data_IF_410679740668
#
_entry.id   IF_410679740668
#
_cell.length_a   1.000
_cell.length_b   1.000
_cell.length_c   1.000
_cell.angle_alpha   90.00
_cell.angle_beta   90.00
_cell.angle_gamma   90.00
#
_symmetry.space_group_name_H-M   'P 1'
#
loop_
_entity.id
_entity.type
_entity.pdbx_description
1 polymer ?
#
# COMPACT_ATOMS: atom_id res chain seq x y z
N UNK A 1 -19.04 -9.71 -19.75
CA UNK A 1 -18.83 -11.34 -20.02
C UNK A 1 -17.72 -11.47 -20.82
N UNK A 2 -17.49 -11.23 -22.21
CA UNK A 2 -16.87 -11.80 -22.87
C UNK A 2 -14.96 -11.14 -23.28
N UNK A 3 -14.91 -9.99 -22.07
CA UNK A 3 -13.41 -9.49 -22.07
C UNK A 3 -12.33 -10.68 -21.86
N UNK A 4 -11.15 -10.76 -22.59
CA UNK A 4 -10.46 -11.10 -21.94
C UNK A 4 -9.85 -10.15 -20.44
N UNK A 5 -10.05 -9.31 -20.22
CA UNK A 5 -9.79 -8.60 -19.15
C UNK A 5 -10.70 -9.06 -17.93
N UNK A 6 -10.36 -9.95 -17.07
CA UNK A 6 -11.11 -10.59 -15.70
C UNK A 6 -12.16 -8.91 -15.14
N UNK A 7 -11.00 -8.32 -15.32
CA UNK A 7 -11.72 -6.84 -13.83
C UNK A 7 -12.92 -6.20 -14.75
N UNK A 8 -13.22 -6.62 -16.16
CA UNK A 8 -13.78 -5.90 -17.59
C UNK A 8 -15.06 -6.57 -17.53
N UNK A 9 -15.27 -7.49 -16.46
CA UNK A 9 -16.72 -8.96 -16.86
C UNK A 9 -17.66 -8.41 -15.68
N UNK A 10 -18.34 -7.00 -16.01
CA UNK A 10 -19.41 -7.09 -15.29
C UNK A 10 -19.08 -6.55 -13.79
N UNK A 11 -17.80 -6.02 -13.31
CA UNK A 11 -17.66 -5.99 -11.93
C UNK A 11 -18.55 -5.42 -11.17
N UNK A 12 -18.76 -6.16 -9.70
CA UNK A 12 -19.42 -5.93 -8.38
C UNK A 12 -18.95 -4.19 -8.23
N UNK A 13 -19.76 -2.93 -8.54
CA UNK A 13 -19.98 -1.55 -8.01
C UNK A 13 -19.77 -1.55 -6.08
N UNK A 14 -20.70 -2.26 -5.66
CA UNK A 14 -21.54 -2.07 -4.26
C UNK A 14 -22.16 -3.44 -4.22
N UNK A 15 -21.54 -3.58 -2.47
CA UNK A 15 -22.03 -4.99 -1.97
C UNK A 15 -22.78 -4.66 -0.95
N UNK A 16 -23.27 -5.42 -0.13
CA UNK A 16 -24.82 -5.25 0.64
C UNK A 16 -23.82 -5.50 2.09
N UNK A 17 -23.76 -4.98 3.33
CA UNK A 17 -22.61 -5.13 4.76
C UNK A 17 -23.38 -4.42 5.40
N UNK A 18 -24.60 -4.62 6.39
CA UNK A 18 -25.50 -4.58 7.54
C UNK A 18 -24.50 -4.65 8.97
N UNK A 19 -23.47 -4.48 8.85
CA UNK A 19 -22.46 -3.75 9.80
C UNK A 19 -22.08 -2.19 10.24
N UNK A 20 -21.56 -2.27 11.62
CA UNK A 20 -22.02 -0.28 12.05
C UNK A 20 -20.48 -0.36 11.24
N UNK A 21 -20.50 0.89 10.81
CA UNK A 21 -19.08 1.86 10.02
C UNK A 21 -18.46 2.81 11.63
N UNK A 22 -17.46 2.46 11.37
CA UNK A 22 -16.58 3.56 12.37
C UNK A 22 -16.61 5.25 12.15
N UNK A 23 -17.17 5.29 11.28
CA UNK A 23 -17.52 6.68 10.92
C UNK A 23 -18.68 7.53 10.77
N UNK A 24 -19.40 6.38 9.73
CA UNK A 24 -21.19 6.76 9.70
C UNK A 24 -21.95 5.75 10.43
N UNK A 25 -21.98 5.21 11.35
CA UNK A 25 -22.59 4.22 12.00
C UNK A 25 -23.42 3.07 11.49
N UNK A 26 -24.78 3.31 11.63
CA UNK A 26 -25.62 2.23 10.79
C UNK A 26 -26.10 3.10 9.52
N UNK A 27 -25.84 4.45 9.42
CA UNK A 27 -26.56 4.86 7.93
C UNK A 27 -26.73 4.40 6.89
N UNK A 28 -25.65 3.53 6.26
CA UNK A 28 -25.48 2.88 5.08
C UNK A 28 -25.27 1.70 5.26
N UNK A 29 -26.10 0.68 4.81
CA UNK A 29 -26.00 -0.79 4.59
C UNK A 29 -25.52 -1.48 3.11
N UNK A 30 -24.96 -0.65 2.70
CA UNK A 30 -24.15 -0.68 1.00
C UNK A 30 -23.12 -0.15 1.16
N UNK A 31 -21.90 -0.86 0.77
CA UNK A 31 -20.63 -0.17 0.53
C UNK A 31 -20.31 -0.03 -0.50
N UNK A 32 -19.57 0.78 -1.31
CA UNK A 32 -18.74 0.30 -2.51
C UNK A 32 -17.40 -0.18 -2.64
N UNK A 33 -17.46 -0.61 -3.50
CA UNK A 33 -16.13 -1.66 -4.02
C UNK A 33 -14.81 -0.48 -4.21
N UNK A 34 -13.84 -1.24 -4.21
CA UNK A 34 -12.48 -0.26 -3.88
C UNK A 34 -12.06 0.18 -5.70
N UNK A 35 -12.36 -0.65 -6.72
CA UNK A 35 -12.59 -0.45 -7.65
C UNK A 35 -13.53 0.70 -8.24
N UNK A 36 -14.86 0.86 -7.89
CA UNK A 36 -15.45 1.81 -7.58
C UNK A 36 -15.38 3.10 -6.94
N UNK A 37 -15.02 3.41 -6.34
CA UNK A 37 -14.22 4.62 -5.15
C UNK A 37 -13.43 5.32 -5.28
N UNK A 38 -12.43 4.33 -5.50
CA UNK A 38 -11.03 5.57 -6.07
C UNK A 38 -11.28 5.77 -6.92
N UNK A 39 -11.76 5.75 -8.66
CA UNK A 39 -11.93 6.58 -9.71
C UNK A 39 -12.78 8.18 -9.27
N UNK A 40 -13.57 7.69 -8.06
CA UNK A 40 -14.77 8.96 -7.98
C UNK A 40 -13.74 9.48 -6.93
N UNK A 41 -13.23 8.97 -5.97
CA UNK A 41 -12.23 9.82 -4.92
C UNK A 41 -10.94 10.68 -5.55
N UNK A 42 -10.52 9.99 -6.04
CA UNK A 42 -9.25 10.86 -6.68
C UNK A 42 -9.58 11.72 -7.80
N UNK A 43 -10.68 11.23 -8.89
CA UNK A 43 -11.19 12.31 -9.57
C UNK A 43 -11.40 13.86 -8.63
N UNK A 44 -12.48 13.60 -8.21
CA UNK A 44 -12.87 14.64 -7.11
C UNK A 44 -12.36 15.22 -5.88
N UNK A 45 -10.86 14.52 -5.56
CA UNK A 45 -10.40 15.45 -4.27
C UNK A 45 -8.89 16.29 -5.78
N UNK A 46 -9.53 16.11 -6.73
CA UNK A 46 -8.38 16.74 -7.94
C UNK A 46 -6.39 16.10 -7.96
N UNK A 47 -6.97 14.91 -7.81
CA UNK A 47 -5.68 13.88 -8.38
C UNK A 47 -5.04 13.95 -9.22
N UNK A 48 -3.90 14.38 -9.53
CA UNK A 48 -2.95 14.58 -11.00
C UNK A 48 -2.69 12.79 -11.69
N UNK A 49 -1.72 12.35 -10.87
CA UNK A 49 -1.28 11.11 -10.80
C UNK A 49 -1.42 10.04 -9.48
N UNK A 50 -2.40 9.00 -10.11
CA UNK A 50 -2.81 8.13 -9.05
C UNK A 50 -1.58 6.88 -9.24
N UNK A 51 -0.91 7.28 -8.17
CA UNK A 51 0.63 5.89 -7.87
C UNK A 51 0.36 5.12 -7.47
N UNK A 52 0.29 3.92 -7.89
CA UNK A 52 -0.06 2.41 -7.11
C UNK A 52 0.72 1.66 -7.70
N UNK A 53 0.79 0.23 -7.24
CA UNK A 53 1.48 -0.96 -7.52
C UNK A 53 1.22 -1.74 -8.51
N UNK A 54 2.31 -2.09 -9.15
CA UNK A 54 1.77 -3.01 -10.59
C UNK A 54 1.17 -4.26 -10.33
N UNK A 55 0.81 -4.63 -9.06
CA UNK A 55 -0.19 -5.73 -8.51
C UNK A 55 -1.89 -5.15 -9.03
N UNK A 56 -2.36 -4.20 -9.37
CA UNK A 56 -3.15 -3.36 -9.53
C UNK A 56 -3.70 -3.27 -11.27
N UNK A 57 -2.46 -3.25 -12.23
CA UNK A 57 -2.96 -2.84 -13.54
C UNK A 57 -3.84 -3.50 -13.84
N UNK A 58 -4.70 -4.82 -13.91
CA UNK A 58 -5.58 -5.31 -14.92
C UNK A 58 -6.88 -4.66 -14.68
N UNK A 59 -6.89 -3.53 -13.26
CA UNK A 59 -7.82 -2.72 -13.13
C UNK A 59 -7.91 -1.16 -13.96
N UNK A 60 -6.98 -1.08 -14.39
CA UNK A 60 -6.75 0.40 -15.01
C UNK A 60 -7.70 0.70 -16.07
N UNK A 61 -8.19 -0.55 -16.92
CA UNK A 61 -9.11 -0.36 -17.91
C UNK A 61 -10.50 -0.20 -17.11
N UNK A 62 -10.52 -0.47 -15.50
CA UNK A 62 -12.31 -0.52 -14.88
C UNK A 62 -12.69 0.81 -14.50
N UNK A 63 -11.04 1.01 -13.71
CA UNK A 63 -11.24 2.32 -13.39
C UNK A 63 -11.11 3.59 -14.51
N UNK A 64 -10.33 3.37 -15.82
CA UNK A 64 -11.15 4.75 -16.81
C UNK A 64 -12.18 4.31 -17.63
N UNK A 65 -13.10 3.32 -17.61
CA UNK A 65 -14.22 3.12 -17.74
C UNK A 65 -15.61 3.55 -16.92
N UNK A 66 -15.36 3.74 -15.76
CA UNK A 66 -15.90 4.32 -14.66
C UNK A 66 -15.99 5.91 -14.89
N UNK A 67 -14.58 6.35 -14.68
CA UNK A 67 -14.25 7.29 -14.99
C UNK A 67 -14.78 8.30 -16.51
N UNK A 68 -15.11 7.94 -17.70
CA UNK A 68 -15.85 8.02 -18.43
C UNK A 68 -17.74 7.72 -18.40
N UNK A 69 -17.39 6.94 -17.89
CA UNK A 69 -19.50 6.13 -17.28
C UNK A 69 -20.48 7.52 -17.05
N UNK A 70 -19.35 8.22 -16.04
CA UNK A 70 -20.14 9.18 -14.89
C UNK A 70 -19.48 10.33 -15.35
N UNK A 71 -18.51 10.61 -16.34
CA UNK A 71 -18.10 12.12 -17.21
C UNK A 71 -17.21 12.57 -15.93
N UNK A 72 -16.69 12.11 -15.27
CA UNK A 72 -15.29 12.06 -14.37
C UNK A 72 -14.03 12.47 -15.26
N UNK A 73 -13.56 13.70 -14.55
CA UNK A 73 -11.63 13.93 -14.89
C UNK A 73 -10.89 12.60 -14.57
N UNK A 74 -9.84 12.21 -16.10
CA UNK A 74 -9.30 10.60 -15.75
C UNK A 74 -8.05 11.56 -15.18
N UNK A 75 -7.18 10.66 -14.09
CA UNK A 75 -6.23 10.96 -13.30
C UNK A 75 -5.40 9.93 -14.05
N UNK A 76 -3.88 10.33 -13.86
CA UNK A 76 -3.25 9.67 -14.83
C UNK A 76 -2.60 8.49 -13.67
N UNK A 77 -2.79 6.93 -13.91
CA UNK A 77 -2.71 6.03 -13.40
C UNK A 77 -1.30 5.46 -13.69
N UNK A 78 -0.05 5.60 -12.42
CA UNK A 78 1.30 5.48 -12.49
C UNK A 78 1.47 3.95 -11.76
N UNK A 79 1.73 2.85 -12.58
CA UNK A 79 2.04 1.75 -11.67
C UNK A 79 3.86 1.55 -11.01
N UNK A 80 4.15 1.30 -10.41
CA UNK A 80 5.64 1.04 -9.62
C UNK A 80 5.13 -0.47 -9.34
N UNK A 81 6.45 -1.06 -8.58
CA UNK A 81 6.74 -2.62 -8.13
C UNK A 81 6.50 -1.84 -6.47
N UNK A 82 5.87 -3.35 -5.74
CA UNK A 82 5.97 -3.01 -4.49
C UNK A 82 7.73 -3.28 -3.94
N UNK A 83 8.01 -2.41 -3.19
CA UNK A 83 9.33 -3.08 -1.61
C UNK A 83 8.81 -4.49 -0.79
N UNK A 84 9.91 -5.48 -1.84
CA UNK A 84 9.45 -6.77 -0.74
C UNK A 84 11.58 -6.46 -0.08
N UNK A 85 11.48 -7.68 1.19
CA UNK A 85 12.55 -7.79 1.65
C UNK A 85 12.88 -9.28 1.70
N UNK A 86 14.24 -9.54 1.58
CA UNK A 86 14.55 -10.80 1.75
C UNK A 86 14.00 -11.15 2.82
N UNK A 87 13.86 -12.89 3.08
CA UNK A 87 13.83 -12.67 4.85
C UNK A 87 12.56 -12.37 5.71
N UNK A 88 11.90 -12.09 5.28
CA UNK A 88 10.98 -10.70 5.63
C UNK A 88 9.56 -11.40 5.28
N UNK A 89 8.66 -11.50 5.57
CA UNK A 89 7.13 -11.41 5.72
C UNK A 89 6.49 -10.17 5.66
N UNK A 90 6.23 -9.88 4.30
CA UNK A 90 5.06 -8.84 4.56
C UNK A 90 3.95 -8.41 3.96
N UNK A 91 2.95 -9.38 4.37
CA UNK A 91 1.73 -10.09 4.31
C UNK A 91 1.30 -9.56 5.73
N UNK A 92 0.13 -8.88 5.70
CA UNK A 92 -0.83 -8.35 6.73
C UNK A 92 -1.38 -9.90 7.80
N UNK A 93 -1.99 -10.54 7.06
CA UNK A 93 -2.18 -11.69 7.27
C UNK A 93 -1.32 -12.74 8.18
N UNK A 94 0.22 -12.36 7.62
CA UNK A 94 0.75 -13.59 8.29
C UNK A 94 1.46 -12.88 9.23
N UNK A 95 1.75 -11.63 9.52
CA UNK A 95 2.32 -10.66 10.40
C UNK A 95 1.12 -10.84 11.57
N UNK A 96 -0.27 -10.34 11.70
CA UNK A 96 -1.41 -11.07 12.38
C UNK A 96 -1.07 -12.03 13.17
N UNK A 97 -1.07 -13.29 12.33
CA UNK A 97 -0.73 -14.52 13.34
C UNK A 97 0.80 -14.39 14.28
N UNK A 98 1.39 -14.42 13.91
CA UNK A 98 2.90 -14.00 14.59
C UNK A 98 2.36 -13.46 16.29
N UNK A 99 1.71 -12.30 15.73
CA UNK A 99 1.02 -11.00 16.73
C UNK A 99 -0.10 -12.09 17.64
N UNK A 100 -0.38 -12.95 17.36
CA UNK A 100 -2.03 -13.68 18.02
C UNK A 100 -1.17 -14.79 18.20
N UNK A 101 -0.42 -14.95 18.08
CA UNK A 101 0.23 -16.39 19.12
C UNK A 101 1.67 -15.58 19.76
N UNK A 102 1.36 -14.68 19.89
CA UNK A 102 2.24 -14.05 21.17
C UNK A 102 3.90 -14.68 20.63
N UNK A 103 4.28 -14.64 19.63
CA UNK A 103 5.59 -14.71 19.08
C UNK A 103 6.31 -13.30 18.61
N UNK A 104 5.47 -12.39 18.67
CA UNK A 104 6.04 -10.85 19.01
C UNK A 104 5.37 -10.23 20.19
N UNK A 105 6.10 -9.36 20.89
CA UNK A 105 5.27 -8.69 21.86
C UNK A 105 4.17 -7.89 20.70
N UNK A 106 3.98 -7.37 19.54
CA UNK A 106 2.58 -6.90 19.40
C UNK A 106 3.37 -6.28 17.46
N UNK A 107 2.78 -5.11 17.11
CA UNK A 107 3.18 -4.60 15.94
C UNK A 107 4.07 -3.74 15.60
N UNK A 108 4.50 -3.43 16.91
CA UNK A 108 6.09 -2.38 16.87
C UNK A 108 7.12 -2.94 17.46
N UNK A 109 7.15 -4.08 17.75
CA UNK A 109 8.38 -5.67 17.70
C UNK A 109 9.05 -5.05 17.10
N UNK A 110 10.53 -4.79 17.64
CA UNK A 110 11.48 -4.90 16.65
C UNK A 110 12.08 -5.32 15.77
N UNK A 111 11.92 -6.79 15.69
CA UNK A 111 11.61 -7.71 14.33
C UNK A 111 10.93 -7.66 13.63
N UNK A 112 9.46 -6.71 13.61
CA UNK A 112 9.10 -6.97 12.52
C UNK A 112 8.93 -5.64 11.56
N UNK A 113 8.46 -5.89 10.42
CA UNK A 113 9.11 -4.80 9.14
C UNK A 113 8.30 -4.20 9.11
N UNK A 114 7.23 -3.54 10.15
CA UNK A 114 6.75 -2.39 10.21
C UNK A 114 7.60 -1.32 10.38
N UNK A 115 6.52 0.03 9.83
CA UNK A 115 7.43 1.26 10.19
C UNK A 115 7.69 0.98 11.62
N UNK A 116 6.54 1.24 12.85
CA UNK A 116 6.93 0.97 14.06
C UNK A 116 7.94 0.16 14.32
N UNK A 117 8.00 -0.67 14.27
CA UNK A 117 9.12 -1.84 15.04
C UNK A 117 10.33 -1.22 14.19
N UNK A 118 10.67 -1.16 12.94
CA UNK A 118 11.97 -0.70 12.58
C UNK A 118 12.41 0.73 13.14
N UNK A 119 11.87 1.44 13.44
CA UNK A 119 11.90 2.84 14.45
C UNK A 119 12.23 2.48 15.74
N UNK A 120 11.49 1.27 16.43
CA UNK A 120 11.80 1.16 18.02
C UNK A 120 13.14 0.26 17.43
N UNK A 121 13.49 -0.57 16.77
CA UNK A 121 14.83 -0.84 16.83
C UNK A 121 16.26 -0.41 16.42
N UNK A 122 15.49 1.47 16.16
CA UNK A 122 16.62 1.96 15.65
C UNK A 122 16.36 3.07 14.97
N UNK A 123 15.75 2.47 13.64
CA UNK A 123 15.54 3.37 12.11
C UNK A 123 15.38 4.89 12.65
N UNK A 124 16.05 5.48 12.23
CA UNK A 124 15.81 6.79 11.96
C UNK A 124 14.79 7.08 11.07
N UNK A 125 14.31 8.26 11.15
CA UNK A 125 13.63 8.63 9.63
C UNK A 125 14.12 9.09 8.66
N UNK A 126 15.05 9.59 8.46
CA UNK A 126 15.98 10.31 7.87
C UNK A 126 16.62 9.64 7.01
N UNK A 127 16.92 8.06 7.79
CA UNK A 127 17.89 6.89 7.30
C UNK A 127 16.54 6.07 6.20
N UNK A 128 15.46 6.13 6.74
CA UNK A 128 14.33 5.21 6.22
C UNK A 128 14.10 6.33 4.76
N UNK A 129 13.79 7.69 5.34
CA UNK A 129 13.74 8.40 3.83
C UNK A 129 14.70 8.12 2.76
N UNK A 130 15.64 8.16 2.91
CA UNK A 130 17.47 8.17 2.55
C UNK A 130 17.34 6.85 1.48
N UNK A 131 16.63 5.64 2.04
CA UNK A 131 16.70 4.80 1.60
C UNK A 131 15.44 4.24 0.51
N UNK A 132 14.15 5.03 0.89
CA UNK A 132 13.37 4.91 -0.23
C UNK A 132 13.53 5.89 -1.02
N UNK A 133 14.22 7.00 -1.43
CA UNK A 133 14.67 7.71 -2.37
C UNK A 133 15.75 7.05 -3.30
N UNK A 134 16.62 6.80 -2.57
CA UNK A 134 17.54 5.66 -3.51
C UNK A 134 17.35 4.59 -4.04
N UNK A 135 16.27 4.06 -3.79
CA UNK A 135 15.53 2.71 -4.14
C UNK A 135 14.82 3.29 -5.29
N UNK A 136 14.15 4.29 -5.37
CA UNK A 136 13.67 5.08 -6.56
C UNK A 136 11.99 4.19 -7.04
N UNK A 137 11.85 4.63 -8.14
CA UNK A 137 10.26 3.82 -8.29
C UNK A 137 10.97 3.08 -9.95
N UNK A 138 10.76 1.81 -9.62
CA UNK A 138 10.47 0.53 -10.97
C UNK A 138 9.23 -0.06 -11.25
N UNK A 139 8.99 -0.67 -12.48
CA UNK A 139 8.43 -1.53 -12.45
C UNK A 139 8.49 -3.27 -12.14
N UNK A 140 9.97 -2.75 -12.49
CA UNK A 140 10.35 -4.80 -12.16
C UNK A 140 10.59 -4.17 -10.36
N UNK A 141 9.69 -5.75 -9.96
CA UNK A 141 9.85 -6.48 -9.00
C UNK A 141 11.26 -6.62 -8.03
N UNK A 142 11.98 -5.61 -7.34
CA UNK A 142 13.29 -6.04 -6.43
C UNK A 142 12.81 -6.84 -5.31
N UNK A 143 14.20 -7.62 -4.30
CA UNK A 143 14.04 -8.21 -3.50
C UNK A 143 15.00 -7.34 -2.93
N UNK A 144 15.05 -6.81 -1.65
CA UNK A 144 15.96 -5.97 -1.08
C UNK A 144 16.69 -6.64 0.20
N UNK A 145 17.89 -6.16 0.68
CA UNK A 145 18.43 -7.11 1.92
C UNK A 145 18.33 -6.05 3.27
N UNK A 146 18.38 -6.26 4.40
CA UNK A 146 18.28 -5.59 5.58
C UNK A 146 19.82 -4.73 5.44
N UNK A 147 20.69 -4.82 5.18
CA UNK A 147 21.57 -4.65 5.13
C UNK A 147 21.92 -3.26 4.63
N UNK A 148 21.13 -3.17 3.39
CA UNK A 148 21.01 -2.00 2.34
C UNK A 148 20.58 -0.75 3.60
N UNK A 149 19.44 -0.91 3.94
CA UNK A 149 18.20 -0.16 4.84
C UNK A 149 18.88 0.41 6.08
N UNK A 150 20.10 -0.59 6.79
CA UNK A 150 20.89 -0.43 7.81
C UNK A 150 21.85 0.45 7.38
N UNK A 151 22.75 0.38 6.03
CA UNK A 151 24.16 1.30 5.96
C UNK A 151 23.61 2.95 5.44
N UNK A 152 22.44 3.06 5.61
CA UNK A 152 21.69 4.19 4.99
C UNK A 152 21.56 4.68 6.55
N UNK A 153 21.02 4.10 7.30
CA UNK A 153 20.55 4.26 8.72
C UNK A 153 22.11 4.94 9.27
N UNK A 154 22.99 4.36 9.25
CA UNK A 154 24.32 3.92 9.56
C UNK A 154 25.02 5.37 9.44
N UNK A 155 25.04 6.15 8.03
CA UNK A 155 25.35 7.37 7.67
C UNK A 155 24.75 8.34 8.67
N UNK A 156 23.35 8.31 8.91
CA UNK A 156 23.04 9.67 9.94
C UNK A 156 23.27 9.45 11.41
N UNK A 157 23.63 7.97 11.71
CA UNK A 157 23.55 7.81 13.12
C UNK A 157 25.32 8.25 13.35
N UNK A 158 26.04 7.51 13.15
CA UNK A 158 27.61 7.76 13.08
C UNK A 158 27.97 9.25 13.48
N UNK A 159 27.79 10.35 12.89
CA UNK A 159 27.86 11.63 13.21
C UNK A 159 27.22 12.09 14.51
N UNK A 160 26.36 11.83 14.79
CA UNK A 160 25.50 12.04 16.67
C UNK A 160 25.61 11.25 17.42
N UNK A 161 25.73 10.22 17.26
CA UNK A 161 25.70 8.62 18.07
C UNK A 161 26.91 8.92 19.09
N UNK A 162 27.07 9.57 20.30
CA UNK A 162 28.26 9.26 21.18
C UNK A 162 28.56 8.05 20.95
N UNK A 163 29.55 7.96 21.61
CA UNK A 163 30.78 6.46 21.61
C UNK A 163 31.32 6.73 23.17
#
# INVERSE_FOLDING_TARGET
MQSNNGAMRDPTIYRCKPEEHVRTGMKYKVYPTYDFACPIVDSVEGVTHALRTTEYTDRDDQYYFICDAIGLRKPHIWSYARLNMTNTVMSKRKLTWFVNEGLVEGWDDPRFPTVRGVMRRGMTVEGLRQFIIAQGGSRSVVMMEWDKIWSFNKKVIDPVAPR
#
